data_IF_574448358615
#
_entry.id   IF_574448358615
#
_cell.length_a   1.000
_cell.length_b   1.000
_cell.length_c   1.000
_cell.angle_alpha   90.00
_cell.angle_beta   90.00
_cell.angle_gamma   90.00
#
_symmetry.space_group_name_H-M   'P 1'
#
loop_
_entity.id
_entity.type
_entity.pdbx_description
1 polymer ?
#
# COMPACT_ATOMS: atom_id res chain seq x y z
N UNK A 1 3.37 -0.84 23.28
CA UNK A 1 3.53 -1.94 24.14
C UNK A 1 2.02 -2.60 23.84
N UNK A 2 1.77 -3.16 22.78
CA UNK A 2 0.23 -4.25 22.80
C UNK A 2 0.63 -5.59 22.89
N UNK A 3 0.74 -6.47 23.19
CA UNK A 3 1.34 -7.73 23.75
C UNK A 3 -0.52 -8.23 22.74
N UNK A 4 0.64 -8.70 21.69
CA UNK A 4 -0.55 -9.82 20.49
C UNK A 4 -0.71 -11.07 21.15
N UNK A 5 -1.59 -11.73 21.76
CA UNK A 5 -1.84 -13.07 22.01
C UNK A 5 -2.30 -13.71 20.61
N UNK A 6 -0.68 -14.34 20.31
CA UNK A 6 -1.42 -15.42 19.31
C UNK A 6 -2.09 -16.72 19.51
N UNK A 7 -3.09 -16.73 18.87
CA UNK A 7 -4.16 -18.29 18.82
C UNK A 7 -3.21 -18.77 18.07
N UNK A 8 -2.78 -20.28 18.68
CA UNK A 8 -2.55 -20.68 17.59
C UNK A 8 -3.76 -21.26 17.29
N UNK A 9 -4.17 -21.71 15.87
CA UNK A 9 -4.95 -22.45 15.39
C UNK A 9 -4.37 -24.12 14.80
N UNK A 10 -4.57 -24.73 15.85
CA UNK A 10 -4.53 -26.12 15.93
C UNK A 10 -5.32 -27.05 14.28
N UNK A 11 -4.88 -27.54 13.40
CA UNK A 11 -5.53 -28.35 12.46
C UNK A 11 -6.21 -29.36 13.09
N UNK A 12 -7.33 -30.50 13.11
CA UNK A 12 -7.88 -31.59 13.07
C UNK A 12 -8.85 -31.71 12.18
N UNK A 13 -8.86 -32.57 10.54
CA UNK A 13 -9.70 -33.07 10.12
C UNK A 13 -10.02 -34.33 10.84
N UNK A 14 -11.16 -34.92 11.20
CA UNK A 14 -11.66 -36.12 11.58
C UNK A 14 -12.68 -35.82 12.43
N UNK A 15 -14.45 -35.74 11.42
CA UNK A 15 -15.78 -35.55 12.17
C UNK A 15 -15.99 -36.56 12.53
N UNK A 16 -16.19 -36.69 14.14
CA UNK A 16 -17.36 -37.18 15.01
C UNK A 16 -18.41 -36.12 15.05
N UNK A 17 -19.46 -36.12 15.55
CA UNK A 17 -20.64 -35.15 15.43
C UNK A 17 -20.02 -34.38 16.91
N UNK A 18 -20.37 -33.17 17.06
CA UNK A 18 -19.54 -32.19 17.92
C UNK A 18 -20.75 -32.60 19.00
N UNK A 19 -19.27 -33.48 19.48
CA UNK A 19 -19.55 -33.58 21.36
C UNK A 19 -19.99 -32.28 21.89
N UNK A 20 -20.76 -32.30 22.72
CA UNK A 20 -20.82 -30.72 23.43
C UNK A 20 -19.65 -30.30 24.10
N UNK A 21 -19.37 -29.11 23.83
CA UNK A 21 -18.03 -28.78 23.98
C UNK A 21 -17.84 -28.10 25.95
N UNK A 22 -19.22 -27.68 26.36
CA UNK A 22 -19.54 -27.85 27.39
C UNK A 22 -19.36 -28.55 28.76
N UNK A 23 -19.23 -30.01 28.56
CA UNK A 23 -20.04 -31.38 29.02
C UNK A 23 -18.62 -32.08 29.61
N UNK A 24 -17.18 -31.60 29.09
CA UNK A 24 -16.19 -31.70 29.86
C UNK A 24 -16.03 -31.01 31.21
N UNK A 25 -15.76 -29.62 30.76
CA UNK A 25 -16.25 -28.67 32.02
C UNK A 25 -16.94 -28.92 33.23
N UNK A 26 -18.20 -29.08 32.88
CA UNK A 26 -19.35 -29.28 33.33
C UNK A 26 -19.17 -30.69 34.85
N UNK A 27 -18.62 -31.51 33.99
CA UNK A 27 -17.79 -32.76 34.76
C UNK A 27 -16.80 -32.71 35.21
N UNK A 28 -16.45 -32.00 35.64
CA UNK A 28 -14.50 -31.34 36.26
C UNK A 28 -15.61 -30.47 37.61
N UNK A 29 -16.20 -29.35 36.98
CA UNK A 29 -16.46 -28.81 37.67
C UNK A 29 -17.94 -29.43 38.95
N UNK A 30 -18.79 -30.34 38.56
CA UNK A 30 -19.73 -30.91 39.27
C UNK A 30 -19.39 -32.10 40.03
N UNK A 31 -18.36 -32.74 38.94
CA UNK A 31 -18.32 -34.20 39.97
C UNK A 31 -16.48 -34.24 40.02
N UNK A 32 -15.91 -33.54 39.25
CA UNK A 32 -14.31 -33.63 39.96
C UNK A 32 -14.16 -34.49 38.67
N UNK A 33 -14.66 -34.81 37.76
CA UNK A 33 -14.07 -36.38 36.65
C UNK A 33 -13.17 -35.58 36.10
N UNK A 34 -11.90 -36.58 35.53
CA UNK A 34 -10.94 -35.04 34.24
C UNK A 34 -11.12 -36.33 33.33
N UNK A 35 -10.51 -35.97 32.21
CA UNK A 35 -10.23 -37.03 31.33
C UNK A 35 -9.05 -37.90 31.58
N UNK A 36 -9.04 -38.96 30.68
CA UNK A 36 -7.83 -39.69 31.32
C UNK A 36 -7.01 -39.59 30.70
N UNK A 37 -6.45 -39.18 29.17
CA UNK A 37 -5.80 -38.15 28.93
C UNK A 37 -4.92 -37.30 30.00
N UNK A 38 -3.82 -37.30 30.28
CA UNK A 38 -2.84 -36.72 31.53
C UNK A 38 -3.09 -34.87 30.58
N UNK A 39 -2.45 -34.93 29.22
CA UNK A 39 -2.52 -33.69 28.47
C UNK A 39 -3.90 -32.78 28.73
N UNK A 40 -4.97 -33.47 28.43
CA UNK A 40 -6.36 -33.02 27.40
C UNK A 40 -6.80 -32.69 29.55
N UNK A 41 -6.53 -33.10 30.23
CA UNK A 41 -6.96 -33.74 31.99
C UNK A 41 -6.52 -32.16 32.44
N UNK A 42 -5.34 -31.92 32.46
CA UNK A 42 -4.64 -30.93 32.61
C UNK A 42 -4.63 -29.25 31.92
N UNK A 43 -5.51 -29.55 30.51
CA UNK A 43 -6.04 -28.71 29.49
C UNK A 43 -7.64 -28.09 30.20
N UNK A 44 -8.31 -29.21 30.82
CA UNK A 44 -9.49 -28.98 30.96
C UNK A 44 -9.63 -28.00 32.48
N UNK A 45 -8.53 -28.89 33.15
CA UNK A 45 -8.94 -28.09 34.84
C UNK A 45 -8.18 -26.60 34.73
N UNK A 46 -7.14 -26.22 33.80
CA UNK A 46 -6.98 -25.00 33.94
C UNK A 46 -8.13 -24.15 33.49
N UNK A 47 -8.72 -24.63 32.25
CA UNK A 47 -9.21 -23.50 31.34
C UNK A 47 -11.13 -23.35 32.64
N UNK A 48 -11.37 -24.79 33.22
CA UNK A 48 -12.42 -24.69 34.00
C UNK A 48 -12.46 -23.44 35.22
N UNK A 49 -11.41 -22.82 35.44
CA UNK A 49 -10.96 -21.57 36.57
C UNK A 49 -11.69 -20.99 36.62
N UNK A 50 -12.01 -20.50 34.92
CA UNK A 50 -12.78 -19.33 34.01
C UNK A 50 -13.71 -19.55 34.19
N UNK A 51 -14.59 -20.58 34.58
CA UNK A 51 -16.36 -20.84 34.40
C UNK A 51 -16.80 -21.07 35.76
N UNK A 52 -18.05 -21.41 35.80
CA UNK A 52 -18.83 -21.55 37.10
C UNK A 52 -20.55 -21.55 36.70
N UNK A 53 -21.23 -22.88 37.38
CA UNK A 53 -22.29 -23.33 37.48
C UNK A 53 -23.60 -22.53 38.03
N UNK A 54 -24.79 -22.10 37.28
CA UNK A 54 -25.71 -21.71 38.09
C UNK A 54 -26.56 -22.05 37.38
N UNK A 55 -27.95 -22.26 38.35
CA UNK A 55 -28.77 -22.98 37.48
C UNK A 55 -28.89 -23.94 36.41
N UNK A 56 -27.71 -24.81 36.85
CA UNK A 56 -28.06 -26.02 35.70
C UNK A 56 -27.14 -25.50 34.29
N UNK A 57 -26.94 -24.01 34.61
CA UNK A 57 -26.22 -23.73 33.27
C UNK A 57 -24.74 -23.17 32.95
N UNK A 58 -23.96 -23.50 32.44
CA UNK A 58 -22.43 -23.44 32.49
C UNK A 58 -22.56 -21.34 32.03
N UNK A 59 -21.69 -20.91 32.60
CA UNK A 59 -21.26 -19.60 32.50
C UNK A 59 -19.81 -19.22 32.43
N UNK A 60 -19.03 -18.30 31.99
CA UNK A 60 -17.52 -17.79 31.71
C UNK A 60 -17.76 -16.57 32.51
N UNK A 61 -16.68 -16.68 33.29
CA UNK A 61 -16.40 -15.39 34.06
C UNK A 61 -16.20 -13.78 33.06
N UNK A 62 -16.53 -12.82 32.82
CA UNK A 62 -15.75 -11.85 32.17
C UNK A 62 -15.48 -10.71 33.50
N UNK A 63 -14.11 -10.21 32.56
CA UNK A 63 -13.72 -8.90 33.18
C UNK A 63 -15.04 -8.01 33.28
N UNK A 64 -15.33 -7.66 32.48
CA UNK A 64 -16.22 -6.67 31.93
C UNK A 64 -17.69 -6.78 33.22
N UNK A 65 -17.92 -7.47 34.22
CA UNK A 65 -18.62 -8.08 35.21
C UNK A 65 -20.05 -8.89 34.35
N UNK A 66 -20.43 -9.03 33.31
CA UNK A 66 -21.03 -9.73 32.49
C UNK A 66 -20.91 -10.88 32.37
N UNK A 67 -21.12 -11.56 32.95
CA UNK A 67 -21.35 -12.98 32.94
C UNK A 67 -22.10 -13.74 31.85
N UNK A 68 -20.70 -14.58 31.02
CA UNK A 68 -21.74 -15.48 29.68
C UNK A 68 -21.78 -16.30 29.67
N UNK A 69 -23.30 -16.88 29.51
CA UNK A 69 -23.59 -18.11 29.49
C UNK A 69 -23.36 -18.78 28.15
N UNK A 70 -22.91 -20.01 28.65
CA UNK A 70 -21.68 -21.13 27.75
C UNK A 70 -23.25 -21.42 26.56
N UNK A 71 -23.50 -21.54 25.38
CA UNK A 71 -24.08 -22.07 24.28
C UNK A 71 -23.58 -22.27 23.23
N UNK A 72 -24.19 -23.92 22.79
CA UNK A 72 -23.27 -24.48 21.86
C UNK A 72 -23.43 -23.68 20.81
N UNK A 73 -22.70 -24.35 19.60
CA UNK A 73 -21.91 -23.57 18.42
C UNK A 73 -22.91 -22.72 17.32
N UNK A 74 -24.04 -24.11 17.10
CA UNK A 74 -24.90 -23.80 16.09
C UNK A 74 -26.24 -22.65 16.78
N UNK A 75 -26.55 -22.31 18.65
CA UNK A 75 -27.21 -21.34 18.66
C UNK A 75 -26.13 -20.37 18.58
N UNK A 76 -24.95 -20.19 19.15
CA UNK A 76 -24.19 -19.11 19.05
C UNK A 76 -23.78 -18.69 17.02
N UNK A 77 -24.30 -19.52 16.34
CA UNK A 77 -24.12 -19.37 14.62
C UNK A 77 -25.03 -18.68 14.61
N UNK A 78 -26.56 -19.23 14.52
CA UNK A 78 -28.00 -18.22 14.53
C UNK A 78 -27.47 -16.76 15.17
N UNK A 79 -27.64 -17.01 16.46
CA UNK A 79 -27.49 -15.49 17.51
C UNK A 79 -25.87 -14.15 16.22
N UNK A 80 -25.24 -15.05 15.84
CA UNK A 80 -24.56 -14.14 15.18
C UNK A 80 -25.20 -13.81 13.91
N UNK A 81 -25.58 -14.52 12.74
CA UNK A 81 -26.55 -14.25 12.12
C UNK A 81 -27.37 -12.96 12.06
N UNK A 82 -28.53 -13.21 13.58
CA UNK A 82 -29.01 -12.06 13.90
C UNK A 82 -28.26 -11.15 14.26
N UNK A 83 -27.81 -11.02 14.43
CA UNK A 83 -26.17 -9.57 14.66
C UNK A 83 -26.27 -8.75 13.74
N UNK A 84 -25.82 -10.22 12.74
CA UNK A 84 -25.36 -9.68 11.42
C UNK A 84 -26.31 -8.72 10.40
N UNK A 85 -27.33 -9.24 10.32
CA UNK A 85 -28.46 -8.93 9.21
C UNK A 85 -29.60 -9.02 9.66
N UNK A 86 -29.72 -8.61 11.20
CA UNK A 86 -31.03 -8.78 11.76
C UNK A 86 -31.63 -6.87 11.85
N UNK A 87 -32.78 -6.95 12.78
CA UNK A 87 -33.19 -5.59 12.56
C UNK A 87 -32.10 -4.53 13.11
N UNK A 88 -31.41 -4.91 13.93
CA UNK A 88 -30.18 -4.19 14.75
C UNK A 88 -28.65 -4.25 13.53
N UNK A 89 -28.95 -5.10 12.58
CA UNK A 89 -27.29 -5.39 11.95
C UNK A 89 -27.05 -4.42 11.34
N UNK A 90 -25.65 -4.44 11.10
CA UNK A 90 -25.21 -3.00 10.42
C UNK A 90 -23.92 -3.56 10.01
N UNK A 91 -23.42 -5.03 9.46
CA UNK A 91 -23.06 -5.83 8.69
C UNK A 91 -21.94 -5.86 9.19
N UNK A 92 -21.66 -5.61 10.82
CA UNK A 92 -20.32 -5.89 10.71
C UNK A 92 -18.87 -6.43 10.56
N UNK A 93 -17.74 -6.20 11.08
CA UNK A 93 -16.51 -7.04 11.30
C UNK A 93 -16.20 -8.25 12.14
N UNK A 94 -15.98 -9.25 11.79
CA UNK A 94 -16.07 -10.76 12.98
C UNK A 94 -15.81 -10.18 13.99
N UNK A 95 -15.15 -9.65 14.38
CA UNK A 95 -14.46 -9.14 15.46
C UNK A 95 -15.31 -8.78 16.55
N UNK A 96 -16.14 -7.65 15.92
CA UNK A 96 -17.03 -6.45 16.23
C UNK A 96 -18.40 -7.39 16.74
N UNK A 97 -19.21 -8.33 15.55
CA UNK A 97 -19.91 -9.80 16.11
C UNK A 97 -19.86 -10.09 17.01
N UNK A 98 -18.37 -10.78 17.12
CA UNK A 98 -18.23 -11.68 18.65
C UNK A 98 -18.56 -11.21 19.69
N UNK A 99 -17.99 -9.71 19.60
CA UNK A 99 -17.67 -8.70 21.08
C UNK A 99 -19.14 -8.12 21.37
N UNK A 100 -20.36 -7.79 20.30
CA UNK A 100 -21.60 -7.92 20.23
C UNK A 100 -22.33 -8.94 21.19
N UNK A 101 -22.62 -10.09 20.93
CA UNK A 101 -22.69 -11.45 21.26
C UNK A 101 -22.36 -11.88 22.85
N UNK A 102 -20.62 -11.19 22.73
CA UNK A 102 -20.04 -11.62 24.04
C UNK A 102 -20.88 -10.52 25.10
N UNK A 103 -20.61 -9.21 25.08
CA UNK A 103 -22.01 -8.25 26.19
C UNK A 103 -23.17 -8.84 25.75
N UNK A 104 -23.61 -9.05 25.31
CA UNK A 104 -25.30 -9.67 24.97
C UNK A 104 -24.86 -10.75 26.11
N UNK A 105 -23.76 -11.22 26.59
CA UNK A 105 -24.14 -12.01 27.70
C UNK A 105 -24.12 -13.80 27.49
N UNK A 106 -23.30 -13.89 25.71
CA UNK A 106 -23.29 -15.39 25.38
C UNK A 106 -22.35 -15.71 25.20
N UNK A 107 -21.26 -16.77 25.15
CA UNK A 107 -19.91 -17.35 24.52
C UNK A 107 -20.05 -18.67 24.46
N UNK A 108 -19.31 -19.41 23.41
CA UNK A 108 -18.74 -20.22 23.06
C UNK A 108 -17.03 -20.48 22.02
N UNK A 109 -16.33 -21.23 22.12
CA UNK A 109 -14.99 -21.33 21.78
C UNK A 109 -14.81 -21.18 20.19
N UNK A 110 -15.62 -21.17 19.35
CA UNK A 110 -15.87 -21.25 18.37
C UNK A 110 -16.06 -19.72 17.55
N UNK A 111 -16.32 -18.64 18.33
CA UNK A 111 -17.23 -17.76 18.04
C UNK A 111 -16.64 -16.76 17.02
N UNK A 112 -15.33 -16.37 16.62
CA UNK A 112 -14.57 -15.61 16.36
C UNK A 112 -14.44 -16.44 14.61
N UNK A 113 -14.29 -18.05 14.81
CA UNK A 113 -14.01 -18.57 13.72
C UNK A 113 -15.92 -18.29 12.87
N UNK A 114 -16.58 -18.94 13.49
CA UNK A 114 -17.86 -18.86 12.82
C UNK A 114 -18.53 -17.45 12.33
N UNK A 115 -18.22 -16.03 13.09
CA UNK A 115 -18.40 -14.91 12.90
C UNK A 115 -17.71 -14.54 11.36
N UNK A 116 -15.99 -15.24 11.34
CA UNK A 116 -15.19 -15.18 10.39
C UNK A 116 -15.98 -16.09 8.74
N UNK A 117 -17.05 -16.92 9.33
CA UNK A 117 -17.30 -17.50 8.19
C UNK A 117 -18.39 -16.86 7.56
N UNK A 118 -19.46 -16.38 8.83
CA UNK A 118 -20.69 -15.81 8.31
C UNK A 118 -20.62 -14.39 7.63
N UNK A 119 -19.50 -13.62 8.31
CA UNK A 119 -19.05 -12.36 7.18
C UNK A 119 -18.48 -12.69 5.73
N UNK A 120 -17.52 -13.83 5.78
CA UNK A 120 -17.06 -14.20 4.55
C UNK A 120 -18.24 -14.60 3.55
N UNK A 121 -19.04 -14.97 3.50
CA UNK A 121 -20.03 -15.93 3.02
C UNK A 121 -21.50 -14.75 2.90
N UNK A 122 -21.32 -13.59 3.66
CA UNK A 122 -22.42 -12.32 3.44
C UNK A 122 -22.13 -11.50 2.08
N UNK A 123 -22.95 -11.53 1.49
CA UNK A 123 -22.99 -10.82 -0.45
C UNK A 123 -22.94 -9.82 0.00
N UNK A 124 -23.94 -9.39 0.80
CA UNK A 124 -23.56 -7.78 1.02
C UNK A 124 -22.12 -7.13 1.57
N UNK A 125 -21.68 -7.71 2.29
CA UNK A 125 -20.35 -7.29 3.31
C UNK A 125 -19.21 -7.98 1.96
N UNK A 126 -19.62 -8.74 0.59
CA UNK A 126 -18.52 -8.79 -0.54
C UNK A 126 -18.24 -7.91 -1.28
N UNK A 127 -19.83 -7.26 -1.45
CA UNK A 127 -20.16 -6.25 -2.95
C UNK A 127 -19.21 -5.08 -2.27
N UNK A 128 -19.91 -4.81 -1.03
CA UNK A 128 -19.68 -3.48 -0.56
C UNK A 128 -17.80 -3.84 0.25
N UNK A 129 -17.28 -4.47 -0.02
CA UNK A 129 -16.04 -4.63 0.52
C UNK A 129 -15.00 -3.49 0.31
N UNK A 130 -14.46 -2.74 0.70
CA UNK A 130 -13.50 -2.04 0.42
C UNK A 130 -12.02 -2.29 0.15
N UNK A 131 -11.45 -2.10 -1.02
CA UNK A 131 -10.57 -2.77 -1.14
C UNK A 131 -9.06 -2.74 -0.57
N UNK A 132 -8.69 -3.81 0.01
CA UNK A 132 -7.83 -4.25 0.76
C UNK A 132 -6.14 -4.07 0.06
N UNK A 133 -5.41 -3.27 0.36
CA UNK A 133 -3.78 -3.29 0.10
C UNK A 133 -3.72 -4.44 -0.72
N UNK A 134 -3.08 -4.96 -1.84
CA UNK A 134 -3.15 -5.97 -2.55
C UNK A 134 -1.13 -6.48 -2.37
N UNK A 135 -1.59 -7.72 -2.25
CA UNK A 135 -0.02 -8.26 -2.35
C UNK A 135 0.95 -8.02 -3.58
N UNK A 136 1.80 -7.05 -3.07
CA UNK A 136 2.85 -6.53 -4.52
C UNK A 136 3.15 -8.41 -4.65
N UNK A 137 2.92 -8.38 -6.23
CA UNK A 137 4.00 -9.45 -6.66
C UNK A 137 5.36 -9.04 -6.67
N UNK A 138 6.75 -9.78 -5.98
CA UNK A 138 8.03 -9.78 -6.07
C UNK A 138 8.25 -8.31 -6.26
N UNK A 139 8.32 -7.34 -5.58
CA UNK A 139 9.29 -6.29 -5.94
C UNK A 139 10.24 -6.26 -7.11
N UNK A 140 10.41 -6.23 -8.56
CA UNK A 140 11.12 -6.07 -9.28
C UNK A 140 12.35 -5.15 -9.00
N UNK A 141 14.06 -5.59 -8.37
CA UNK A 141 14.58 -4.21 -8.10
C UNK A 141 15.06 -3.92 -9.78
N UNK A 142 14.74 -2.86 -9.89
CA UNK A 142 16.01 -2.17 -11.36
C UNK A 142 17.51 -1.73 -10.39
N UNK A 143 18.24 -2.86 -10.63
CA UNK A 143 19.09 -2.53 -10.08
C UNK A 143 20.12 -0.87 -10.50
N UNK A 144 19.95 -0.40 -9.76
CA UNK A 144 20.54 1.25 -10.28
C UNK A 144 21.91 1.70 -9.11
N UNK A 145 22.74 1.45 -10.11
CA UNK A 145 24.52 1.52 -9.75
C UNK A 145 24.71 2.42 -10.04
N UNK A 146 23.99 3.69 -10.66
CA UNK A 146 24.82 4.85 -11.01
C UNK A 146 23.88 6.74 -11.17
N UNK A 147 24.53 7.22 -10.83
CA UNK A 147 23.61 8.71 -10.54
C UNK A 147 23.28 8.87 -12.56
N UNK A 148 22.06 9.39 -12.44
CA UNK A 148 21.73 9.88 -14.02
C UNK A 148 21.04 8.27 -14.99
N UNK A 149 21.38 7.41 -14.65
CA UNK A 149 21.22 6.47 -15.40
C UNK A 149 19.64 5.95 -15.84
N UNK A 150 19.14 5.89 -14.77
CA UNK A 150 17.62 5.55 -14.50
C UNK A 150 17.26 7.27 -13.83
N UNK A 151 16.00 7.12 -15.05
CA UNK A 151 15.30 8.31 -14.82
C UNK A 151 14.05 7.78 -14.76
N UNK A 152 12.71 8.03 -13.45
CA UNK A 152 11.60 7.99 -13.67
C UNK A 152 10.79 9.52 -14.10
N UNK A 153 9.79 9.05 -14.95
CA UNK A 153 8.86 10.48 -15.34
C UNK A 153 7.47 9.74 -15.11
N UNK A 154 6.72 11.28 -14.90
CA UNK A 154 5.26 11.68 -14.92
C UNK A 154 5.15 12.47 -15.01
N UNK A 155 3.74 12.53 -14.98
CA UNK A 155 2.88 14.01 -15.13
C UNK A 155 1.39 14.37 -13.85
N UNK A 156 1.80 15.34 -13.88
CA UNK A 156 0.52 16.07 -12.71
C UNK A 156 0.33 16.86 -12.88
N UNK A 157 -1.04 16.85 -12.44
CA UNK A 157 -2.52 17.62 -13.30
C UNK A 157 -3.92 17.51 -13.48
N UNK A 158 -4.50 17.86 -13.98
CA UNK A 158 -4.59 19.40 -13.68
C UNK A 158 -4.34 20.27 -13.11
N UNK A 159 -3.79 21.36 -12.84
CA UNK A 159 -3.63 22.28 -12.27
C UNK A 159 -5.02 23.42 -12.16
N UNK A 160 -4.86 24.49 -11.15
CA UNK A 160 -5.84 25.68 -11.82
C UNK A 160 -5.08 25.74 -12.83
N UNK A 161 -5.58 26.73 -13.80
CA UNK A 161 -4.38 27.53 -14.89
C UNK A 161 -3.72 28.65 -14.32
N UNK A 162 -2.50 28.73 -14.14
CA UNK A 162 -1.38 29.77 -14.15
C UNK A 162 -1.30 30.38 -15.57
N UNK A 163 -0.65 32.29 -14.77
CA UNK A 163 -0.50 32.71 -16.14
C UNK A 163 0.60 32.10 -16.67
N UNK A 164 0.39 32.13 -18.18
CA UNK A 164 0.71 31.46 -19.34
C UNK A 164 0.03 30.25 -19.59
N UNK A 165 -1.22 30.21 -19.13
CA UNK A 165 -1.73 28.97 -19.66
C UNK A 165 -1.58 27.90 -19.26
N UNK A 166 -0.65 27.38 -17.98
CA UNK A 166 0.31 26.16 -17.22
C UNK A 166 -0.98 25.38 -16.69
N UNK A 167 -1.38 24.19 -16.85
CA UNK A 167 -2.01 23.16 -16.35
C UNK A 167 -1.77 22.27 -15.81
N UNK A 168 -0.73 21.87 -16.17
CA UNK A 168 -0.07 20.24 -15.57
C UNK A 168 1.72 20.79 -15.14
N UNK A 169 2.07 19.53 -14.71
CA UNK A 169 3.81 19.74 -14.28
C UNK A 169 4.16 18.09 -15.03
N UNK A 170 5.25 18.20 -15.61
CA UNK A 170 6.31 17.07 -16.18
C UNK A 170 7.01 16.64 -14.90
N UNK A 171 7.47 15.72 -14.12
CA UNK A 171 8.16 15.22 -13.44
C UNK A 171 9.05 14.65 -13.59
N UNK A 172 10.50 14.89 -13.45
CA UNK A 172 11.31 13.64 -13.39
C UNK A 172 11.81 13.55 -12.17
N UNK A 173 12.75 11.72 -11.91
CA UNK A 173 12.85 11.87 -10.51
C UNK A 173 14.55 10.86 -11.09
N UNK A 174 15.41 11.36 -10.89
CA UNK A 174 16.56 10.24 -10.82
C UNK A 174 16.71 8.93 -9.91
N UNK A 175 16.37 8.28 -10.22
CA UNK A 175 16.34 6.80 -8.97
C UNK A 175 17.78 6.65 -8.45
N UNK A 176 18.72 7.12 -8.39
CA UNK A 176 20.00 7.27 -7.95
C UNK A 176 20.32 7.94 -6.61
N UNK A 177 20.54 8.94 -7.40
CA UNK A 177 20.15 10.38 -6.20
C UNK A 177 18.83 11.12 -5.71
N UNK A 178 18.03 11.25 -6.02
CA UNK A 178 16.55 10.99 -5.84
C UNK A 178 16.66 12.86 -6.49
N UNK A 179 17.13 13.19 -7.29
CA UNK A 179 17.37 14.49 -7.93
C UNK A 179 15.97 14.56 -8.46
N UNK A 180 15.05 16.22 -8.00
CA UNK A 180 13.91 15.93 -9.07
C UNK A 180 14.21 17.34 -10.29
N UNK A 181 13.56 17.25 -11.14
CA UNK A 181 13.35 17.95 -12.23
C UNK A 181 11.53 18.28 -12.60
N UNK A 182 11.79 19.35 -12.57
CA UNK A 182 9.82 19.59 -13.29
C UNK A 182 9.84 20.45 -14.16
N UNK A 183 8.76 20.43 -14.88
CA UNK A 183 8.61 21.74 -16.19
C UNK A 183 6.83 21.60 -16.15
N UNK A 184 6.33 23.03 -16.12
CA UNK A 184 4.79 23.36 -16.42
C UNK A 184 5.01 23.06 -17.88
N UNK A 185 3.74 22.46 -18.10
CA UNK A 185 3.14 22.60 -19.33
C UNK A 185 1.80 23.30 -19.54
N UNK A 186 1.54 23.56 -20.88
CA UNK A 186 0.41 23.97 -20.92
C UNK A 186 -0.62 22.84 -21.65
N UNK A 187 -0.32 21.94 -22.22
CA UNK A 187 -0.75 20.78 -23.07
C UNK A 187 -0.03 19.53 -23.16
N UNK A 188 -0.85 18.74 -22.86
CA UNK A 188 -0.61 17.31 -22.66
C UNK A 188 0.23 16.94 -23.84
N UNK A 189 0.98 16.82 -24.66
CA UNK A 189 1.51 16.28 -25.79
C UNK A 189 2.85 15.91 -25.85
N UNK A 190 3.60 14.60 -26.89
CA UNK A 190 4.87 14.01 -26.94
C UNK A 190 5.64 15.34 -27.29
N UNK A 191 5.68 15.96 -27.77
CA UNK A 191 6.49 17.14 -28.19
C UNK A 191 7.08 17.96 -26.90
N UNK A 192 5.96 17.93 -25.72
CA UNK A 192 6.39 18.53 -24.57
C UNK A 192 7.47 18.04 -23.53
N UNK A 193 7.14 16.20 -23.53
CA UNK A 193 8.01 15.21 -23.15
C UNK A 193 9.71 15.33 -24.08
N UNK A 194 9.39 15.26 -25.21
CA UNK A 194 10.70 15.61 -25.87
C UNK A 194 11.06 16.40 -25.33
N UNK A 195 10.52 17.36 -24.99
CA UNK A 195 11.30 19.19 -24.92
C UNK A 195 12.37 18.55 -23.23
N UNK A 196 11.29 18.29 -22.93
CA UNK A 196 11.38 18.16 -21.04
C UNK A 196 12.52 17.15 -20.82
N UNK A 197 12.70 16.04 -22.05
CA UNK A 197 13.38 15.25 -21.87
C UNK A 197 15.42 15.92 -22.58
N UNK A 198 14.79 16.44 -23.03
CA UNK A 198 16.03 17.12 -24.20
C UNK A 198 16.80 18.04 -23.01
N UNK A 199 16.12 18.75 -22.30
CA UNK A 199 16.77 19.71 -21.41
C UNK A 199 17.75 18.54 -20.38
N UNK A 200 16.70 17.76 -19.52
CA UNK A 200 17.46 16.97 -18.98
C UNK A 200 18.71 16.30 -19.15
N UNK A 201 18.87 15.41 -20.82
CA UNK A 201 19.65 15.01 -21.39
C UNK A 201 20.63 15.79 -21.24
N UNK A 202 20.98 17.47 -21.50
CA UNK A 202 21.86 17.99 -21.60
C UNK A 202 22.73 18.82 -20.23
N UNK A 203 21.20 18.75 -19.42
CA UNK A 203 22.19 18.83 -17.85
C UNK A 203 22.87 17.74 -17.66
N UNK A 204 22.17 16.71 -17.61
CA UNK A 204 22.87 15.28 -17.20
C UNK A 204 23.44 14.02 -17.91
N UNK A 205 23.53 14.43 -19.06
CA UNK A 205 23.68 13.12 -19.92
C UNK A 205 22.45 12.03 -20.42
N UNK A 206 23.16 11.38 -21.10
CA UNK A 206 21.39 10.23 -21.82
C UNK A 206 21.71 9.51 -20.94
N UNK A 207 20.36 9.29 -20.34
CA UNK A 207 19.95 8.02 -19.58
C UNK A 207 20.04 6.54 -20.66
N UNK A 208 20.49 5.44 -19.48
CA UNK A 208 20.07 4.03 -19.86
C UNK A 208 18.79 3.71 -20.13
N UNK A 209 18.55 4.07 -19.46
CA UNK A 209 16.28 3.99 -19.01
C UNK A 209 15.25 5.04 -18.74
N UNK A 210 14.24 4.84 -19.00
CA UNK A 210 12.95 6.00 -18.50
C UNK A 210 11.76 4.96 -18.22
N UNK A 211 11.59 5.21 -17.04
CA UNK A 211 10.29 4.30 -16.28
C UNK A 211 9.01 5.10 -16.28
N UNK A 212 8.21 5.00 -17.29
CA UNK A 212 7.13 6.13 -16.88
C UNK A 212 5.82 5.25 -17.25
N UNK A 213 4.99 5.75 -17.10
CA UNK A 213 3.11 5.19 -16.83
C UNK A 213 2.89 5.25 -18.44
N UNK A 214 1.93 4.36 -19.17
CA UNK A 214 1.39 4.15 -20.60
C UNK A 214 0.69 5.79 -20.33
N UNK A 215 0.97 6.77 -20.38
CA UNK A 215 0.35 8.28 -20.62
C UNK A 215 0.48 8.60 -21.83
N UNK A 216 -0.42 9.33 -22.54
CA UNK A 216 -0.72 9.59 -24.16
C UNK A 216 0.80 10.31 -24.67
N UNK A 217 0.89 11.43 -23.76
CA UNK A 217 2.73 12.23 -24.13
C UNK A 217 3.57 10.97 -24.18
N UNK A 218 3.98 9.99 -23.18
CA UNK A 218 4.75 8.84 -23.27
C UNK A 218 4.74 7.71 -24.78
N UNK A 219 3.74 7.24 -24.73
CA UNK A 219 3.00 6.66 -25.78
C UNK A 219 3.75 6.91 -27.36
N UNK A 220 3.20 8.53 -27.64
CA UNK A 220 2.96 8.73 -28.51
C UNK A 220 4.67 8.72 -29.83
N UNK A 221 4.30 8.30 -30.67
CA UNK A 221 5.35 8.70 -31.78
C UNK A 221 6.46 9.32 -31.77
N UNK A 222 6.60 10.71 -31.51
CA UNK A 222 7.77 11.51 -31.64
C UNK A 222 8.69 11.41 -30.31
N UNK A 223 7.99 10.83 -29.20
CA UNK A 223 8.63 10.95 -27.71
C UNK A 223 9.40 9.41 -28.24
N UNK A 224 9.01 8.54 -28.59
CA UNK A 224 9.19 6.88 -28.83
C UNK A 224 10.82 6.67 -29.85
N UNK A 225 10.35 7.51 -31.09
CA UNK A 225 11.36 7.85 -32.04
C UNK A 225 12.50 8.66 -31.32
N UNK A 226 12.43 9.56 -30.36
CA UNK A 226 13.21 10.52 -29.96
C UNK A 226 13.68 9.61 -29.00
N UNK A 227 13.69 8.67 -27.72
CA UNK A 227 14.43 7.92 -27.14
C UNK A 227 14.90 6.63 -27.84
N UNK A 228 14.69 5.86 -29.24
CA UNK A 228 15.02 5.28 -29.69
C UNK A 228 16.37 5.98 -30.51
N UNK A 229 15.86 7.33 -31.07
CA UNK A 229 17.20 7.93 -31.59
C UNK A 229 18.53 8.12 -30.77
N UNK A 230 18.19 8.38 -29.34
CA UNK A 230 19.49 8.60 -28.04
C UNK A 230 19.67 7.06 -27.38
N UNK A 231 19.06 6.35 -28.05
CA UNK A 231 19.13 4.32 -27.52
C UNK A 231 18.75 4.15 -26.11
N UNK A 232 17.36 4.97 -25.46
CA UNK A 232 17.69 5.38 -24.13
C UNK A 232 15.86 4.23 -24.45
N UNK A 233 16.11 3.06 -23.15
CA UNK A 233 15.56 2.24 -23.38
C UNK A 233 14.27 2.62 -22.53
N UNK A 234 12.40 2.36 -22.85
CA UNK A 234 11.53 2.95 -22.18
C UNK A 234 10.84 1.67 -21.43
N UNK A 235 11.14 1.75 -20.15
CA UNK A 235 10.28 0.81 -19.72
C UNK A 235 9.04 1.32 -19.05
N UNK A 236 8.02 0.90 -19.13
CA UNK A 236 6.78 1.10 -19.01
C UNK A 236 6.27 0.34 -17.53
N UNK A 237 5.92 1.44 -16.78
CA UNK A 237 4.84 1.03 -15.38
C UNK A 237 4.02 0.51 -15.85
N UNK A 238 3.94 -0.92 -16.43
CA UNK A 238 2.67 -1.44 -16.75
C UNK A 238 1.41 -1.39 -15.71
N UNK A 239 0.30 -1.88 -16.40
CA UNK A 239 -1.17 -1.27 -15.39
C UNK A 239 -0.86 -2.20 -14.45
N UNK A 240 -0.34 -3.69 -14.46
CA UNK A 240 -0.47 -4.32 -13.42
C UNK A 240 0.81 -4.37 -12.40
N UNK A 241 1.83 -3.53 -12.44
CA UNK A 241 3.11 -2.96 -11.73
C UNK A 241 3.07 -1.40 -11.39
N UNK A 242 1.96 -0.78 -10.81
CA UNK A 242 1.89 1.18 -10.78
C UNK A 242 3.46 1.08 -10.14
N UNK A 243 3.19 0.22 -9.16
CA UNK A 243 4.88 0.36 -7.95
C UNK A 243 6.15 0.66 -8.62
N UNK A 244 6.25 0.50 -9.94
CA UNK A 244 7.58 0.58 -10.64
C UNK A 244 7.70 2.17 -10.58
N UNK A 245 7.29 2.66 -10.73
CA UNK A 245 7.11 4.69 -11.00
C UNK A 245 6.58 4.93 -9.84
N UNK A 246 6.57 4.35 -8.35
CA UNK A 246 6.61 4.52 -6.98
C UNK A 246 7.13 5.49 -5.89
N UNK A 247 8.47 5.75 -7.06
CA UNK A 247 9.27 6.92 -6.59
C UNK A 247 8.90 8.30 -6.85
N UNK A 248 8.89 8.54 -7.81
CA UNK A 248 7.91 9.24 -9.16
C UNK A 248 6.91 9.56 -8.69
N UNK A 249 5.63 8.87 -8.28
CA UNK A 249 4.37 9.30 -7.54
C UNK A 249 4.77 9.78 -6.21
N UNK A 250 5.52 9.15 -5.00
CA UNK A 250 6.01 9.76 -4.57
C UNK A 250 6.39 11.63 -4.46
N UNK A 251 7.36 11.51 -5.24
CA UNK A 251 8.04 12.79 -5.59
C UNK A 251 6.89 13.62 -5.94
N UNK A 252 5.65 13.52 -6.74
CA UNK A 252 5.02 14.40 -6.93
C UNK A 252 3.46 14.58 -6.05
N UNK A 253 3.50 13.48 -4.90
CA UNK A 253 2.85 13.73 -3.96
C UNK A 253 3.84 14.87 -2.92
N UNK A 254 5.06 14.91 -2.61
CA UNK A 254 5.84 15.47 -2.14
C UNK A 254 6.16 17.49 -2.57
N UNK A 255 5.73 17.05 -3.95
CA UNK A 255 5.79 18.53 -4.66
C UNK A 255 4.29 19.26 -4.76
N UNK A 256 3.83 18.41 -4.28
CA UNK A 256 2.38 19.03 -3.98
C UNK A 256 1.89 19.45 -2.42
N UNK A 257 2.55 18.80 -1.35
CA UNK A 257 2.97 18.94 0.01
C UNK A 257 3.46 20.55 0.09
N UNK A 258 4.31 20.62 -0.86
CA UNK A 258 5.43 22.17 -0.81
C UNK A 258 4.41 23.13 -1.63
N UNK A 259 3.87 23.07 -2.45
CA UNK A 259 3.18 24.06 -2.95
C UNK A 259 1.97 24.32 -2.02
N UNK A 260 0.99 23.40 -1.35
CA UNK A 260 -0.09 23.21 -1.20
C UNK A 260 0.29 24.56 -0.06
N UNK A 261 0.79 24.64 0.99
CA UNK A 261 0.84 25.74 1.94
C UNK A 261 1.29 26.98 1.21
N UNK A 262 2.04 27.00 0.13
CA UNK A 262 2.79 28.21 -0.41
C UNK A 262 1.79 29.21 -1.20
N UNK A 263 0.86 28.60 -1.65
CA UNK A 263 -0.08 28.92 -2.64
C UNK A 263 -1.47 28.86 -1.47
N UNK A 264 -1.68 28.76 -0.55
CA UNK A 264 -2.76 28.97 0.30
C UNK A 264 -3.38 30.47 0.77
N UNK A 265 -4.20 30.53 0.24
CA UNK A 265 -4.57 32.25 0.66
C UNK A 265 -6.18 31.87 1.08
N UNK A 266 -6.78 32.79 2.32
CA UNK A 266 -7.69 32.23 2.47
C UNK A 266 -8.74 33.03 1.50
N UNK A 267 -8.03 34.03 0.54
CA UNK A 267 -9.55 34.66 -0.63
C UNK A 267 -9.43 33.74 -1.75
N UNK A 268 -8.37 32.74 -2.43
CA UNK A 268 -8.61 32.11 -3.35
C UNK A 268 -7.86 32.84 -4.54
N UNK A 269 -7.47 34.00 -4.10
CA UNK A 269 -6.81 34.79 -5.18
C UNK A 269 -5.53 34.25 -5.91
N UNK A 270 -4.27 32.92 -5.22
CA UNK A 270 -3.31 32.90 -5.49
C UNK A 270 -3.18 31.43 -6.21
N UNK A 271 -4.30 30.61 -6.45
CA UNK A 271 -4.14 29.48 -7.20
C UNK A 271 -3.33 29.06 -8.30
N UNK A 272 -3.22 30.11 -8.74
CA UNK A 272 -2.67 30.08 -10.30
C UNK A 272 -1.05 30.55 -9.81
N UNK A 273 -0.38 30.48 -8.74
CA UNK A 273 1.10 31.09 -8.81
C UNK A 273 1.50 29.61 -8.61
N UNK A 274 1.10 28.50 -8.79
CA UNK A 274 2.08 27.55 -8.25
C UNK A 274 3.36 27.21 -9.68
N UNK A 275 3.21 28.01 -10.06
CA UNK A 275 4.51 27.84 -11.17
C UNK A 275 5.73 28.90 -10.63
N UNK A 276 4.96 29.92 -10.02
CA UNK A 276 6.03 30.76 -9.54
C UNK A 276 6.83 30.29 -8.16
N UNK A 277 6.24 29.50 -7.43
CA UNK A 277 6.29 28.86 -6.27
C UNK A 277 7.32 27.81 -6.43
N UNK A 278 6.94 26.74 -7.58
CA UNK A 278 7.84 25.52 -8.04
C UNK A 278 9.22 25.88 -8.05
N UNK A 279 10.12 26.84 -8.17
CA UNK A 279 11.44 26.68 -8.18
C UNK A 279 11.92 26.81 -6.65
N UNK A 280 11.07 27.25 -5.96
CA UNK A 280 11.34 27.41 -4.32
C UNK A 280 11.15 26.00 -3.49
N UNK A 281 10.05 25.29 -4.31
CA UNK A 281 9.37 24.29 -3.70
C UNK A 281 10.81 23.29 -3.81
N UNK A 282 11.46 23.26 -5.46
CA UNK A 282 12.55 22.55 -6.04
C UNK A 282 13.16 22.13 -5.32
N UNK A 283 14.13 23.60 -5.00
CA UNK A 283 15.44 23.75 -4.52
C UNK A 283 15.21 23.48 -2.91
N UNK A 284 14.19 23.56 -2.53
CA UNK A 284 13.74 23.03 -0.88
C UNK A 284 13.86 21.01 -0.81
N UNK A 285 13.37 20.43 -2.05
CA UNK A 285 13.66 18.95 -1.77
C UNK A 285 14.84 18.93 -2.19
N UNK A 286 15.84 19.52 -3.34
CA UNK A 286 17.08 19.51 -3.47
C UNK A 286 18.09 19.15 -2.05
N UNK A 287 18.10 20.03 -1.68
CA UNK A 287 18.48 20.70 -0.37
C UNK A 287 18.23 19.42 0.99
N UNK A 288 16.85 18.89 0.64
CA UNK A 288 16.54 18.06 1.83
C UNK A 288 17.27 16.86 1.95
N UNK A 289 17.44 16.33 3.23
CA UNK A 289 18.06 15.05 3.11
C UNK A 289 16.62 13.86 2.74
N UNK A 290 17.12 13.26 2.10
CA UNK A 290 16.67 11.58 1.52
C UNK A 290 16.84 10.88 2.60
N UNK A 291 15.48 10.42 3.37
CA UNK A 291 15.65 8.84 4.32
C UNK A 291 15.91 8.31 3.20
N UNK A 292 15.76 7.42 1.65
CA UNK A 292 16.21 6.36 1.43
C UNK A 292 17.97 6.89 1.41
N UNK A 293 18.48 7.63 0.93
CA UNK A 293 20.25 7.84 0.93
C UNK A 293 20.18 8.19 1.67
N UNK A 294 20.16 8.93 2.66
CA UNK A 294 20.91 9.26 3.78
C UNK A 294 21.70 10.72 3.35
N UNK A 295 21.05 11.16 2.19
CA UNK A 295 22.15 12.50 1.99
C UNK A 295 21.12 13.18 1.44
N UNK A 296 21.26 14.72 0.65
CA UNK A 296 21.23 15.38 0.16
C UNK A 296 20.88 15.56 -1.53
N UNK A 297 20.17 15.59 -2.24
CA UNK A 297 19.75 15.30 -3.63
C UNK A 297 21.21 16.13 -4.01
N UNK A 298 21.16 17.46 -3.55
CA UNK A 298 22.60 18.06 -4.02
C UNK A 298 23.55 17.58 -4.04
N UNK A 299 23.74 16.96 -2.59
CA UNK A 299 25.25 16.50 -2.30
C UNK A 299 25.50 15.43 -3.33
N UNK A 300 24.64 14.39 -3.33
CA UNK A 300 24.50 13.92 -4.60
C UNK A 300 25.46 13.39 -5.61
N UNK A 301 24.99 15.13 -6.13
CA UNK A 301 25.17 15.15 -7.96
C UNK A 301 27.00 16.35 -7.35
N UNK A 302 26.56 16.82 -6.68
CA UNK A 302 27.42 18.28 -6.85
C UNK A 302 28.96 18.11 -5.99
N UNK A 303 28.79 16.30 -5.04
CA UNK A 303 29.87 16.66 -3.90
C UNK A 303 29.88 17.22 -2.60
N UNK A 304 28.94 18.26 -2.61
CA UNK A 304 28.94 19.64 -1.59
C UNK A 304 28.01 19.84 -1.21
N UNK A 305 27.29 20.44 0.02
CA UNK A 305 26.11 20.43 0.50
C UNK A 305 26.11 22.38 -0.72
N UNK A 306 24.48 22.77 -0.42
CA UNK A 306 24.27 23.61 -1.23
C UNK A 306 24.46 24.93 -0.03
N UNK A 307 24.90 26.04 -0.49
CA UNK A 307 25.05 26.96 0.07
C UNK A 307 23.35 27.96 0.26
N UNK A 308 23.00 27.59 1.44
CA UNK A 308 21.19 28.21 1.10
C UNK A 308 21.58 29.61 1.81
N UNK A 309 20.35 30.50 1.33
CA UNK A 309 20.35 32.22 1.76
C UNK A 309 20.62 32.48 3.34
N UNK A 310 19.69 31.10 4.03
CA UNK A 310 19.77 31.44 5.67
C UNK A 310 21.71 31.43 6.08
N UNK A 311 22.55 30.67 5.61
CA UNK A 311 24.00 30.54 5.72
C UNK A 311 24.93 31.48 5.84
N UNK A 312 24.24 32.51 4.52
CA UNK A 312 24.34 33.57 4.43
C UNK A 312 24.39 34.96 5.42
N UNK A 313 22.78 34.74 6.07
CA UNK A 313 22.29 35.64 6.29
C UNK A 313 22.48 35.84 8.07
N UNK A 314 23.12 34.30 8.23
CA UNK A 314 23.05 33.90 9.59
C UNK A 314 24.96 34.22 9.76
N UNK A 315 25.77 33.98 8.87
CA UNK A 315 26.96 33.63 8.65
C UNK A 315 27.50 32.55 9.53
N UNK A 316 26.90 31.50 8.52
CA UNK A 316 26.85 30.12 8.98
C UNK A 316 28.92 29.42 8.97
N UNK A 317 29.04 28.88 10.41
CA UNK A 317 30.53 28.78 10.20
C UNK A 317 31.31 28.17 8.95
N UNK A 318 30.68 27.32 8.38
CA UNK A 318 31.22 27.13 6.68
C UNK A 318 31.41 28.12 5.69
N UNK A 319 30.24 29.19 5.84
CA UNK A 319 30.70 30.06 5.01
C UNK A 319 32.01 31.07 5.57
N UNK A 320 31.99 31.17 6.54
CA UNK A 320 33.56 32.06 7.35
C UNK A 320 34.52 31.36 7.08
N UNK A 321 34.39 29.71 7.09
CA UNK A 321 35.90 28.40 7.27
C UNK A 321 36.13 28.51 5.24
N UNK A 322 35.21 29.71 4.44
CA UNK A 322 35.93 29.58 3.53
C UNK A 322 37.25 30.36 2.82
N UNK A 323 38.24 29.36 2.62
CA UNK A 323 39.38 30.03 1.90
C UNK A 323 39.39 29.74 0.58
N UNK A 324 39.95 30.60 -0.63
CA UNK A 324 40.20 30.85 -1.77
C UNK A 324 40.89 29.93 -1.89
N UNK A 325 42.15 30.09 -1.50
CA UNK A 325 43.70 29.57 -1.45
C UNK A 325 43.51 28.00 -1.28
N UNK A 326 42.95 27.37 -0.44
CA UNK A 326 42.80 26.31 -0.24
C UNK A 326 41.71 25.42 -0.61
N UNK A 327 40.02 26.05 -1.36
CA UNK A 327 39.34 25.61 -2.41
C UNK A 327 40.05 24.58 -3.02
N UNK A 328 40.94 24.46 -3.92
CA UNK A 328 40.95 23.45 -4.30
C UNK A 328 41.42 21.87 -4.39
N UNK A 329 42.32 22.08 -3.60
CA UNK A 329 42.42 20.96 -2.60
C UNK A 329 41.20 20.53 -1.94
N UNK A 330 40.56 21.69 -1.05
CA UNK A 330 39.26 21.21 -0.44
C UNK A 330 38.07 20.30 -1.33
N UNK A 331 38.09 21.30 -2.89
CA UNK A 331 36.96 20.24 -3.82
C UNK A 331 37.55 19.27 -4.40
N UNK A 332 38.68 18.81 -4.19
CA UNK A 332 39.57 17.64 -4.77
C UNK A 332 38.90 16.08 -3.59
N UNK A 333 38.99 16.44 -2.33
CA UNK A 333 38.56 15.90 -1.28
C UNK A 333 37.63 15.46 -1.04
N UNK A 334 36.89 16.67 -1.51
CA UNK A 334 34.94 16.40 -1.42
C UNK A 334 34.62 15.44 -2.94
N UNK A 335 35.69 15.61 -3.69
CA UNK A 335 34.58 14.48 -5.03
C UNK A 335 35.65 13.33 -4.60
N UNK A 336 36.61 12.69 -4.07
CA UNK A 336 36.91 11.47 -3.56
C UNK A 336 35.74 11.23 -2.43
N UNK A 337 35.66 11.88 -1.46
CA UNK A 337 34.59 11.53 -0.68
C UNK A 337 32.79 11.37 -1.32
N UNK A 338 32.69 11.87 -2.74
CA UNK A 338 31.34 11.79 -2.64
C UNK A 338 31.17 10.17 -3.47
N UNK A 339 32.27 9.55 -3.80
CA UNK A 339 31.97 7.85 -4.56
C UNK A 339 32.18 7.52 -3.12
N UNK A 340 32.60 7.29 -2.38
CA UNK A 340 32.57 6.57 -0.71
C UNK A 340 31.02 6.72 0.04
N UNK A 341 30.97 8.29 -0.89
CA UNK A 341 29.02 8.86 -0.04
C UNK A 341 28.09 7.94 -0.88
N UNK A 342 28.38 7.84 -2.23
CA UNK A 342 27.32 7.24 -3.01
C UNK A 342 27.35 5.42 -2.79
N UNK A 343 28.46 4.70 -2.54
CA UNK A 343 28.58 3.52 -2.28
C UNK A 343 27.66 3.18 -0.69
N UNK A 344 27.91 4.27 0.32
CA UNK A 344 27.09 4.19 1.03
C UNK A 344 25.46 4.16 0.62
N UNK A 345 25.02 5.51 0.23
CA UNK A 345 23.74 5.74 -0.28
C UNK A 345 23.04 4.60 -1.08
N UNK A 346 24.00 4.08 -1.71
CA UNK A 346 23.08 2.53 -2.24
C UNK A 346 23.11 1.44 -0.73
N UNK A 347 23.71 1.43 -0.15
CA UNK A 347 23.80 0.23 0.51
C UNK A 347 22.57 0.87 1.48
N UNK A 348 22.20 2.25 1.92
CA UNK A 348 21.00 2.66 2.43
C UNK A 348 20.32 2.35 2.00
N UNK A 349 20.22 2.93 0.47
CA UNK A 349 18.79 2.73 -0.29
C UNK A 349 18.44 1.09 -0.52
N UNK A 350 19.40 0.42 -0.20
CA UNK A 350 18.96 -1.05 -0.35
C UNK A 350 18.58 -1.94 1.17
N UNK A 351 19.12 -1.35 1.93
CA UNK A 351 18.57 -1.39 3.33
C UNK A 351 17.22 -1.17 3.14
N UNK A 352 17.18 0.16 3.02
CA UNK A 352 15.75 1.51 2.67
C UNK A 352 14.40 -0.11 1.99
N UNK A 353 14.95 -0.18 1.17
CA UNK A 353 14.03 -0.78 -0.04
C UNK A 353 13.53 -2.55 0.66
N UNK A 354 14.33 -2.78 1.34
CA UNK A 354 14.58 -4.45 2.19
C UNK A 354 13.68 -4.42 3.15
N UNK A 355 14.12 -3.04 3.91
CA UNK A 355 12.97 -3.26 5.26
C UNK A 355 11.00 -2.46 4.92
N UNK A 356 11.21 -1.86 3.59
CA UNK A 356 9.57 -0.97 3.17
C UNK A 356 9.50 -3.11 2.43
N UNK A 357 9.58 -3.36 1.82
CA UNK A 357 9.32 -5.19 1.56
C UNK A 357 8.92 -5.79 2.57
N UNK A 358 9.63 -6.12 3.53
CA UNK A 358 9.55 -6.99 4.83
C UNK A 358 8.28 -6.42 5.24
N UNK A 359 8.14 -5.17 5.43
CA UNK A 359 6.87 -4.55 6.29
C UNK A 359 5.53 -4.40 5.44
N UNK A 360 5.52 -4.20 4.14
CA UNK A 360 4.48 -4.96 3.20
C UNK A 360 4.28 -6.23 3.59
N UNK A 361 5.15 -7.01 2.75
CA UNK A 361 4.96 -8.51 3.15
C UNK A 361 4.07 -8.99 4.43
N UNK A 362 4.53 -8.48 5.67
CA UNK A 362 4.43 -9.12 6.87
C UNK A 362 2.59 -8.89 7.16
N UNK A 363 1.84 -8.53 5.88
CA UNK A 363 0.44 -7.68 5.93
C UNK A 363 0.05 -7.94 4.38
N UNK A 364 0.98 -8.68 3.60
CA UNK A 364 0.14 -9.04 2.25
C UNK A 364 0.47 -10.63 2.50
N UNK A 365 -0.85 -11.09 2.37
CA UNK A 365 -1.10 -12.72 2.04
C UNK A 365 -0.82 -12.83 0.08
N UNK A 366 -0.17 -13.67 -0.21
CA UNK A 366 -0.20 -13.67 -0.84
C UNK A 366 -1.36 -14.40 -1.82
N UNK A 367 -1.89 -13.62 -2.80
CA UNK A 367 -3.43 -13.87 -3.56
C UNK A 367 -2.74 -14.82 -5.03
N UNK A 368 -3.57 -15.78 -4.62
CA UNK A 368 -3.52 -16.41 -6.49
C UNK A 368 -4.87 -17.38 -6.51
N UNK A 369 -5.70 -16.89 -7.96
CA UNK A 369 -6.81 -18.28 -8.20
C UNK A 369 -6.10 -18.64 -9.28
N UNK A 370 -6.98 -19.89 -8.70
CA UNK A 370 -7.33 -21.37 -9.57
C UNK A 370 -8.53 -20.91 -10.68
N UNK A 371 -8.58 -21.89 -11.68
CA UNK A 371 -9.55 -21.89 -12.92
C UNK A 371 -10.80 -22.67 -12.14
N UNK A 372 -12.21 -22.22 -12.33
CA UNK A 372 -13.28 -22.43 -11.84
C UNK A 372 -13.52 -21.75 -10.63
N UNK A 373 -12.40 -20.86 -10.10
CA UNK A 373 -12.06 -20.06 -8.39
C UNK A 373 -13.66 -19.11 -8.92
N UNK A 374 -14.58 -18.75 -8.14
CA UNK A 374 -15.69 -17.66 -8.33
C UNK A 374 -14.81 -16.46 -7.90
N UNK A 375 -14.87 -15.17 -8.88
CA UNK A 375 -14.62 -14.11 -8.47
C UNK A 375 -15.44 -12.76 -8.24
N UNK A 376 -14.94 -11.70 -7.47
CA UNK A 376 -15.33 -10.70 -7.79
C UNK A 376 -14.80 -9.44 -8.50
N UNK A 377 -15.18 -9.05 -9.88
CA UNK A 377 -14.54 -7.60 -10.57
C UNK A 377 -14.80 -6.56 -10.12
N UNK A 378 -13.72 -5.41 -9.88
CA UNK A 378 -13.60 -4.22 -9.38
C UNK A 378 -14.34 -3.26 -10.66
N UNK A 379 -15.48 -2.56 -10.42
CA UNK A 379 -16.31 -1.88 -11.34
C UNK A 379 -15.38 -0.52 -11.79
N UNK A 380 -14.55 -0.70 -13.27
CA UNK A 380 -13.32 0.06 -13.95
C UNK A 380 -14.47 1.41 -14.15
N UNK A 381 -15.77 1.54 -14.76
CA UNK A 381 -16.21 2.66 -14.90
C UNK A 381 -17.22 3.35 -14.00
N UNK A 382 -17.90 4.71 -13.60
CA UNK A 382 -18.30 5.43 -12.63
C UNK A 382 -19.33 6.01 -13.21
N UNK A 383 -19.19 5.87 -14.64
CA UNK A 383 -20.79 6.88 -15.39
C UNK A 383 -21.64 6.41 -14.70
N UNK A 384 -23.01 6.94 -14.44
CA UNK A 384 -24.18 6.61 -14.15
C UNK A 384 -24.16 5.46 -12.59
N UNK A 385 -23.30 5.73 -11.86
CA UNK A 385 -23.43 5.44 -10.52
C UNK A 385 -23.46 6.25 -9.93
N UNK A 386 -24.01 6.31 -8.18
CA UNK A 386 -24.12 7.22 -6.58
C UNK A 386 -23.34 6.53 -5.85
N UNK A 387 -23.35 7.07 -4.94
CA UNK A 387 -22.66 6.87 -3.51
C UNK A 387 -22.80 5.23 -2.56
N UNK A 388 -24.18 5.03 -2.98
CA UNK A 388 -24.60 3.71 -2.58
C UNK A 388 -24.33 2.74 -3.69
N UNK A 389 -23.83 2.55 -4.71
CA UNK A 389 -23.77 1.89 -5.70
C UNK A 389 -22.58 0.92 -4.87
N UNK A 390 -22.47 -0.99 -5.11
CA UNK A 390 -21.36 -1.66 -4.56
C UNK A 390 -19.87 -1.03 -5.90
N UNK A 391 -18.89 -1.40 -5.14
CA UNK A 391 -18.33 -0.62 -6.06
C UNK A 391 -17.51 -2.31 -7.11
N UNK A 392 -17.61 -3.38 -6.42
CA UNK A 392 -17.57 -4.82 -7.01
C UNK A 392 -18.82 -5.33 -8.16
N UNK A 393 -18.70 -6.17 -8.78
CA UNK A 393 -19.76 -6.69 -9.51
C UNK A 393 -19.21 -8.09 -9.81
N UNK A 394 -20.04 -8.89 -10.09
CA UNK A 394 -19.97 -10.63 -10.26
C UNK A 394 -20.88 -11.64 -9.56
N UNK A 395 -20.99 -12.57 -9.63
CA UNK A 395 -19.86 -13.68 -9.52
C UNK A 395 -19.68 -13.82 -10.96
N UNK A 396 -17.87 -13.46 -11.58
CA UNK A 396 -17.54 -14.29 -12.81
C UNK A 396 -16.42 -15.36 -11.73
N UNK A 397 -16.38 -16.09 -13.29
CA UNK A 397 -15.96 -17.39 -13.15
C UNK A 397 -14.16 -17.43 -13.60
N UNK A 398 -13.49 -18.01 -13.21
CA UNK A 398 -11.93 -17.60 -13.83
C UNK A 398 -12.04 -18.89 -14.92
N UNK A 399 -11.76 -18.42 -15.96
CA UNK A 399 -11.39 -19.22 -17.36
C UNK A 399 -9.89 -19.87 -17.72
N UNK A 400 -8.72 -18.81 -17.48
CA UNK A 400 -7.57 -19.14 -17.70
C UNK A 400 -6.69 -18.15 -16.87
N UNK A 401 -5.69 -19.09 -16.64
CA UNK A 401 -4.09 -17.76 -15.99
C UNK A 401 -3.19 -17.65 -17.02
N UNK A 402 -2.95 -16.74 -17.00
CA UNK A 402 -2.54 -16.34 -18.00
C UNK A 402 -1.12 -16.23 -17.31
N UNK A 403 -0.72 -15.25 -16.62
CA UNK A 403 0.59 -15.61 -15.72
C UNK A 403 0.29 -15.19 -14.32
N UNK A 404 0.97 -15.54 -13.43
CA UNK A 404 0.88 -15.13 -11.93
C UNK A 404 0.24 -13.69 -11.93
N UNK A 405 -1.01 -13.55 -11.70
CA UNK A 405 -1.31 -12.18 -11.14
C UNK A 405 -2.25 -11.85 -12.43
N UNK A 406 -2.37 -12.13 -13.72
CA UNK A 406 -3.21 -12.05 -14.62
C UNK A 406 -4.16 -13.23 -14.98
N UNK A 407 -5.56 -13.06 -14.72
CA UNK A 407 -6.65 -13.98 -15.41
C UNK A 407 -7.37 -13.80 -16.31
N UNK A 408 -7.78 -14.64 -17.29
CA UNK A 408 -9.44 -14.16 -18.24
C UNK A 408 -10.70 -14.83 -17.15
N UNK A 409 -11.68 -13.95 -17.40
CA UNK A 409 -13.07 -14.34 -16.27
C UNK A 409 -13.98 -14.48 -18.03
N UNK A 410 -14.89 -15.67 -17.24
CA UNK A 410 -15.95 -16.09 -17.94
C UNK A 410 -17.15 -15.48 -17.04
N UNK A 411 -18.11 -15.07 -17.62
CA UNK A 411 -19.70 -15.23 -16.67
C UNK A 411 -20.33 -16.66 -16.28
N UNK A 412 -20.87 -16.65 -15.61
CA UNK A 412 -21.41 -18.24 -15.20
C UNK A 412 -22.48 -19.10 -16.31
N UNK A 413 -22.77 -17.95 -17.29
CA UNK A 413 -23.24 -18.92 -18.57
C UNK A 413 -22.43 -19.36 -19.43
N UNK A 414 -20.99 -19.20 -19.17
CA UNK A 414 -19.80 -19.42 -19.83
C UNK A 414 -19.69 -18.49 -21.25
N UNK A 415 -20.28 -17.25 -20.99
CA UNK A 415 -19.37 -16.01 -22.28
C UNK A 415 -17.79 -15.56 -21.50
N UNK A 416 -17.10 -15.95 -22.07
CA UNK A 416 -15.87 -14.76 -22.23
C UNK A 416 -15.36 -13.57 -22.36
N UNK A 417 -14.92 -13.14 -21.73
CA UNK A 417 -14.72 -11.81 -21.65
C UNK A 417 -13.05 -11.56 -22.48
N UNK A 418 -12.65 -10.43 -23.29
CA UNK A 418 -11.58 -10.54 -24.51
C UNK A 418 -10.57 -10.19 -23.67
N UNK A 419 -10.98 -9.08 -22.34
CA UNK A 419 -9.57 -8.40 -21.53
C UNK A 419 -9.03 -9.81 -20.13
N UNK A 420 -8.19 -9.49 -20.23
CA UNK A 420 -7.22 -10.34 -19.16
C UNK A 420 -7.44 -9.18 -18.09
N UNK A 421 -7.49 -9.33 -16.63
CA UNK A 421 -8.29 -8.73 -15.29
C UNK A 421 -6.74 -9.50 -14.68
N UNK A 422 -6.09 -8.56 -13.81
CA UNK A 422 -5.43 -8.30 -12.98
C UNK A 422 -5.46 -8.39 -11.38
N UNK A 423 -4.84 -9.43 -10.80
CA UNK A 423 -5.47 -10.12 -9.40
C UNK A 423 -5.71 -8.63 -8.36
N UNK A 424 -5.56 -7.66 -8.64
CA UNK A 424 -5.96 -6.12 -8.03
C UNK A 424 -7.45 -5.98 -8.62
N UNK A 425 -7.90 -5.95 -9.29
CA UNK A 425 -9.25 -6.31 -9.72
C UNK A 425 -9.92 -7.33 -9.32
N UNK A 426 -9.79 -7.98 -8.76
CA UNK A 426 -10.36 -9.12 -8.40
C UNK A 426 -10.55 -9.45 -7.07
N UNK A 427 -11.41 -10.02 -6.35
CA UNK A 427 -11.85 -10.74 -5.16
C UNK A 427 -12.37 -12.44 -5.45
N UNK A 428 -11.92 -13.10 -4.75
CA UNK A 428 -12.60 -14.07 -4.25
C UNK A 428 -14.12 -13.91 -4.06
N UNK A 429 -15.41 -14.28 -4.68
CA UNK A 429 -16.35 -14.40 -3.59
C UNK A 429 -16.59 -16.24 -3.31
N UNK A 430 -17.65 -15.71 -2.63
CA UNK A 430 -17.48 -17.40 -1.55
C UNK A 430 -19.17 -17.78 -1.24
N UNK A 431 -19.75 -18.22 -2.22
CA UNK A 431 -21.19 -18.64 -2.46
C UNK A 431 -22.05 -19.14 -0.77
#
# INVERSE_FOLDING_TARGET
>A
MDDVLEVESDPSDGADPPSDWRKPIMDCLIKGKLPDDQTEARRIARRAKSFYISDGSLFKRSPTEINQRCILPDQGIELLKDIHVGACGHHAAPRTLVGNAFRQGFYWPTAVADATKIVRSCEGCQFFARQTHLPAQALQNIPITWPFVVWGLDMVGPFQTAPGGFTHLLVAVDKFSKWIEALPITSIRSEEAVKFLTDIIHCFGVPNSIITDNGTQFTGAPFLEFCDQYHIRVDWASVAHPRTNGQVERANGIILQGLKPRIFSRLKKFAGKWVTELPSVLWSLRTSKSRATGFTPFFMVYGAEAILPTDLDYGSPRVQAYDPQGNETNLQDALDQLDEARDVALLRSAKYQQALRWYHSRRIQERSFNVDELVLRLVQSKKGRHKLSPPWEGPYVISQVLRPGSYKLQTPNGEEFANAWNIEQLRRFYP
#
